data_IF_195688540223
#
_entry.id   IF_195688540223
#
_cell.length_a   1.000
_cell.length_b   1.000
_cell.length_c   1.000
_cell.angle_alpha   90.00
_cell.angle_beta   90.00
_cell.angle_gamma   90.00
#
_symmetry.space_group_name_H-M   'P 1'
#
loop_
_entity.id
_entity.type
_entity.pdbx_description
1 polymer ?
#
# COMPACT_ATOMS: atom_id res chain seq x y z
N UNK A 1 2.48 -22.95 -7.86
CA UNK A 1 3.23 -21.62 -7.92
C UNK A 1 2.95 -20.81 -6.23
N UNK A 2 3.60 -20.39 -5.80
CA UNK A 2 3.93 -19.73 -4.57
C UNK A 2 2.77 -18.92 -4.16
N UNK A 3 1.75 -18.97 -3.27
CA UNK A 3 0.70 -18.09 -3.10
C UNK A 3 0.44 -17.61 -1.82
N UNK A 4 0.27 -16.64 -1.11
CA UNK A 4 0.57 -15.84 0.04
C UNK A 4 -0.62 -15.07 0.14
N UNK A 5 -1.43 -15.23 1.34
CA UNK A 5 -2.70 -14.32 1.86
C UNK A 5 -2.59 -13.58 3.10
N UNK A 6 -2.58 -12.68 2.96
CA UNK A 6 -2.04 -11.78 4.97
C UNK A 6 -3.27 -11.51 5.13
N UNK A 7 -3.57 -11.31 6.79
CA UNK A 7 -4.66 -10.99 7.00
C UNK A 7 -4.67 -9.76 7.72
N UNK A 8 -5.05 -8.48 6.49
CA UNK A 8 -4.84 -7.00 6.83
C UNK A 8 -5.76 -6.85 7.60
N UNK A 9 -5.78 -5.78 8.21
CA UNK A 9 -6.98 -4.82 8.76
C UNK A 9 -7.43 -4.12 7.96
N UNK A 10 -8.65 -3.96 6.95
CA UNK A 10 -9.84 -3.54 6.09
C UNK A 10 -9.98 -1.90 7.01
N UNK A 11 -9.73 -0.95 6.55
CA UNK A 11 -10.32 0.15 6.80
C UNK A 11 -10.93 1.07 5.65
N UNK A 12 -11.83 1.84 5.82
CA UNK A 12 -12.45 2.77 5.27
C UNK A 12 -11.47 4.09 4.77
N UNK A 13 -11.64 4.72 4.11
CA UNK A 13 -10.68 5.97 3.91
C UNK A 13 -12.22 6.74 4.48
N UNK A 14 -12.08 7.74 5.35
CA UNK A 14 -12.84 8.56 6.57
C UNK A 14 -13.03 10.16 5.27
N UNK A 15 -12.02 10.32 4.32
CA UNK A 15 -12.23 11.58 3.87
C UNK A 15 -12.29 11.07 2.16
N UNK A 16 -13.06 11.75 1.30
CA UNK A 16 -12.33 11.78 -0.37
C UNK A 16 -11.18 11.39 -0.80
N UNK A 17 -10.15 12.05 -0.05
CA UNK A 17 -8.56 12.05 -0.81
C UNK A 17 -7.64 11.33 0.50
N UNK A 18 -8.29 10.72 1.51
CA UNK A 18 -7.68 10.52 2.27
C UNK A 18 -6.80 8.66 1.96
N UNK A 19 -6.85 8.17 0.89
CA UNK A 19 -6.47 6.79 0.60
C UNK A 19 -5.18 6.28 1.13
N UNK A 20 -4.31 7.51 0.94
CA UNK A 20 -2.89 7.84 1.36
C UNK A 20 -2.88 6.92 2.81
N UNK A 21 -3.62 7.90 4.04
CA UNK A 21 -3.24 7.85 5.38
C UNK A 21 -4.30 6.47 5.55
N UNK A 22 -5.08 6.21 5.32
CA UNK A 22 -5.80 4.60 5.24
C UNK A 22 -5.07 3.41 5.14
N UNK A 23 -4.63 3.61 3.99
CA UNK A 23 -3.22 2.82 3.50
C UNK A 23 -2.57 2.65 4.49
N UNK A 24 -1.66 3.66 4.87
CA UNK A 24 -0.13 3.72 5.55
C UNK A 24 -1.12 2.51 7.33
N UNK A 25 -2.06 3.22 7.87
CA UNK A 25 -2.91 2.85 8.84
C UNK A 25 -3.38 1.61 8.94
N UNK A 26 -3.70 0.92 7.85
CA UNK A 26 -3.81 -0.88 7.56
C UNK A 26 -2.99 -1.48 7.45
N UNK A 27 -1.55 -1.09 6.98
CA UNK A 27 -0.11 -1.43 7.22
C UNK A 27 0.20 -1.38 8.58
N UNK A 28 0.03 -0.40 9.59
CA UNK A 28 0.49 0.10 10.46
C UNK A 28 -0.10 -0.86 11.48
N UNK A 29 -1.75 -1.20 11.67
CA UNK A 29 -2.46 -2.05 11.93
C UNK A 29 -2.14 -3.54 12.12
N UNK A 30 -1.80 -4.06 10.84
CA UNK A 30 -1.20 -5.29 10.49
C UNK A 30 0.29 -5.84 11.54
N UNK A 31 0.85 -4.22 11.48
CA UNK A 31 2.13 -4.59 12.13
C UNK A 31 1.93 -4.91 13.98
N UNK A 32 1.03 -3.58 14.18
CA UNK A 32 0.87 -3.69 15.37
C UNK A 32 0.36 -4.89 16.32
N UNK A 33 -0.36 -5.74 15.05
CA UNK A 33 -1.00 -7.13 15.66
C UNK A 33 -0.29 -8.24 15.56
N UNK A 34 1.04 -8.45 14.83
CA UNK A 34 1.97 -8.90 14.59
C UNK A 34 3.05 -9.16 15.16
N UNK A 35 3.55 -7.84 16.31
CA UNK A 35 4.15 -7.80 17.27
C UNK A 35 5.65 -7.27 17.13
N UNK A 36 5.71 -6.89 15.55
CA UNK A 36 7.31 -6.78 14.92
C UNK A 36 7.58 -5.20 14.87
N UNK A 37 7.28 -4.59 15.36
CA UNK A 37 7.24 -2.66 15.95
C UNK A 37 6.46 -1.88 14.92
N UNK A 38 5.81 -1.80 14.76
CA UNK A 38 4.95 -0.84 14.12
C UNK A 38 5.04 0.48 14.47
N UNK A 39 6.17 0.56 15.30
CA UNK A 39 6.49 2.53 15.52
C UNK A 39 5.30 3.23 15.65
N UNK A 40 5.62 4.57 15.91
CA UNK A 40 4.24 5.50 15.86
C UNK A 40 3.64 5.73 14.76
N UNK A 41 2.06 5.36 14.19
CA UNK A 41 1.33 6.16 13.39
C UNK A 41 1.81 7.55 13.35
N UNK A 42 2.22 8.06 12.11
CA UNK A 42 2.57 9.41 12.06
C UNK A 42 1.58 9.03 10.49
N UNK A 43 0.89 10.86 10.30
CA UNK A 43 0.50 11.26 9.74
C UNK A 43 0.76 12.84 8.83
N UNK A 44 0.42 12.85 7.88
CA UNK A 44 0.83 14.47 7.63
C UNK A 44 -0.42 15.52 7.73
N UNK A 45 -0.61 15.76 9.18
CA UNK A 45 -1.60 16.76 9.98
C UNK A 45 -2.13 17.49 8.90
N UNK A 46 -1.73 18.78 8.33
CA UNK A 46 -2.14 19.91 7.27
C UNK A 46 -2.65 19.24 6.44
N UNK A 47 -2.02 18.16 5.72
CA UNK A 47 -3.07 17.54 4.19
C UNK A 47 -4.43 17.28 4.94
N UNK A 48 -3.94 16.15 5.89
CA UNK A 48 -5.31 15.32 6.09
C UNK A 48 -6.52 16.30 6.82
N UNK A 49 -5.86 17.27 7.43
CA UNK A 49 -7.27 18.39 7.52
C UNK A 49 -7.35 18.86 6.41
N UNK A 50 -6.75 19.01 5.25
CA UNK A 50 -7.33 19.44 3.87
C UNK A 50 -8.31 18.13 2.78
N UNK A 51 -7.64 16.51 3.42
CA UNK A 51 -8.15 15.47 2.41
C UNK A 51 -9.59 15.54 1.87
N UNK A 52 -10.35 16.28 2.51
CA UNK A 52 -11.65 16.63 1.36
C UNK A 52 -11.92 16.59 0.32
N UNK A 53 -10.95 18.06 0.31
CA UNK A 53 -10.56 19.02 -1.05
C UNK A 53 -9.39 18.09 -1.91
N UNK A 54 -8.19 17.70 -1.42
CA UNK A 54 -7.00 17.68 -1.96
C UNK A 54 -6.02 16.33 -1.67
N UNK A 55 -5.82 15.39 -2.62
CA UNK A 55 -4.91 14.40 -1.94
C UNK A 55 -3.49 14.85 -1.67
N UNK A 56 -2.52 14.03 -1.76
CA UNK A 56 -0.91 13.76 -1.73
C UNK A 56 -0.22 14.11 -3.06
N UNK A 57 0.76 14.92 -3.44
CA UNK A 57 1.48 14.70 -4.26
C UNK A 57 2.20 13.41 -3.75
N UNK A 58 3.24 12.65 -4.85
CA UNK A 58 3.83 11.80 -4.91
C UNK A 58 4.91 11.69 -3.89
N UNK A 59 6.00 13.45 -4.16
CA UNK A 59 6.88 13.48 -3.04
C UNK A 59 6.73 13.47 -1.68
N UNK A 60 5.39 13.72 -1.35
CA UNK A 60 4.59 14.00 -0.09
C UNK A 60 3.76 12.67 0.13
N UNK A 61 3.62 11.56 -0.16
CA UNK A 61 3.58 10.37 0.24
C UNK A 61 4.35 9.51 0.40
N UNK A 62 5.52 9.39 -0.41
CA UNK A 62 7.26 9.16 -0.07
C UNK A 62 7.44 9.65 1.77
N UNK A 63 7.38 10.67 1.66
CA UNK A 63 7.84 11.19 3.15
C UNK A 63 7.22 10.97 4.11
N UNK A 64 5.56 10.64 4.20
CA UNK A 64 4.73 9.78 4.84
C UNK A 64 5.19 8.43 5.08
N UNK A 65 4.93 7.79 3.91
CA UNK A 65 5.74 6.33 3.80
C UNK A 65 7.02 5.89 4.98
N UNK A 66 8.54 6.95 4.75
CA UNK A 66 9.25 6.50 5.32
C UNK A 66 9.13 7.04 6.82
N UNK A 67 8.31 7.80 7.08
CA UNK A 67 8.17 8.43 8.41
C UNK A 67 6.71 7.33 9.37
N UNK A 68 6.41 6.32 8.18
CA UNK A 68 5.80 5.10 8.96
C UNK A 68 6.43 3.94 8.99
N UNK A 69 7.37 3.94 8.76
CA UNK A 69 8.98 2.89 8.74
C UNK A 69 8.76 2.00 7.45
N UNK A 70 8.11 2.51 6.31
CA UNK A 70 7.84 2.17 5.15
C UNK A 70 9.14 2.91 4.36
N UNK A 71 9.49 1.67 3.18
CA UNK A 71 10.71 1.60 2.61
C UNK A 71 10.05 1.43 1.05
N UNK A 72 10.91 2.31 -0.14
CA UNK A 72 10.64 2.30 -1.14
C UNK A 72 11.41 0.93 -1.96
N UNK A 73 10.62 0.14 -2.45
CA UNK A 73 10.95 -1.15 -3.78
C UNK A 73 11.49 0.14 -4.88
N UNK A 74 12.36 -0.92 -5.00
CA UNK A 74 12.87 -0.55 -6.67
C UNK A 74 12.24 -0.79 -7.65
N UNK A 75 12.21 0.57 -8.36
CA UNK A 75 11.34 0.82 -9.28
C UNK A 75 11.59 -0.53 -10.40
N UNK A 76 10.28 -0.88 -11.19
CA UNK A 76 10.14 -1.61 -12.11
C UNK A 76 9.30 -1.55 -12.85
N UNK A 77 9.47 -1.81 -13.87
CA UNK A 77 8.10 -1.68 -15.05
C UNK A 77 7.06 -2.84 -14.69
N UNK A 78 7.60 -4.42 -14.57
CA UNK A 78 6.52 -5.54 -14.56
C UNK A 78 6.92 -5.92 -13.31
N UNK A 79 6.10 -6.49 -12.31
CA UNK A 79 6.04 -7.48 -11.17
C UNK A 79 5.69 -8.81 -11.82
N UNK A 80 6.49 -9.68 -11.84
CA UNK A 80 6.21 -11.17 -11.43
C UNK A 80 4.94 -11.74 -10.02
N UNK A 81 3.87 -13.06 -10.31
CA UNK A 81 3.96 -13.21 -9.25
C UNK A 81 4.73 -13.68 -8.09
N UNK A 82 5.81 -13.81 -8.65
CA UNK A 82 7.25 -14.62 -7.88
C UNK A 82 7.86 -12.80 -6.77
N UNK A 83 7.53 -12.08 -7.62
CA UNK A 83 7.91 -10.95 -7.20
C UNK A 83 6.96 -9.89 -5.85
N UNK A 84 5.86 -10.08 -6.25
CA UNK A 84 4.82 -9.60 -5.30
C UNK A 84 4.58 -10.81 -4.34
N UNK A 85 5.04 -11.81 -4.57
CA UNK A 85 5.32 -12.93 -2.99
C UNK A 85 6.09 -12.79 -2.51
N UNK A 86 7.25 -12.43 -2.85
CA UNK A 86 8.54 -12.18 -1.88
C UNK A 86 8.34 -10.67 -1.05
N UNK A 87 7.48 -9.66 -2.13
CA UNK A 87 7.33 -8.49 -1.20
C UNK A 87 6.61 -8.86 0.04
N UNK A 88 5.55 -9.16 -0.42
CA UNK A 88 4.41 -9.97 1.12
C UNK A 88 4.97 -10.86 2.10
N UNK A 89 6.19 -11.50 1.69
CA UNK A 89 6.56 -13.04 2.41
C UNK A 89 7.48 -11.76 3.23
N UNK A 90 8.22 -10.91 3.06
CA UNK A 90 9.50 -9.96 3.92
C UNK A 90 9.48 -9.26 3.92
N UNK A 91 8.37 -8.28 3.17
CA UNK A 91 7.95 -7.43 3.95
C UNK A 91 6.51 -6.65 4.03
N UNK A 92 5.46 -7.89 4.37
CA UNK A 92 4.52 -7.86 4.94
C UNK A 92 3.27 -7.01 3.69
N UNK A 93 2.54 -6.58 4.43
CA UNK A 93 1.37 -5.85 3.12
C UNK A 93 2.12 -4.63 2.66
N UNK A 94 1.85 -4.68 1.49
CA UNK A 94 2.56 -3.69 0.74
C UNK A 94 1.80 -2.03 0.11
N UNK A 95 2.28 -1.25 0.31
CA UNK A 95 1.90 0.07 -0.18
C UNK A 95 1.44 0.26 -2.03
N UNK A 96 0.65 0.72 -2.66
CA UNK A 96 0.58 0.38 -3.92
C UNK A 96 0.00 1.66 -4.62
N UNK A 97 0.84 2.48 -4.56
CA UNK A 97 0.25 4.26 -5.42
C UNK A 97 0.29 3.58 -7.04
N UNK A 98 -0.99 4.26 -7.80
CA UNK A 98 -1.43 4.08 -8.96
C UNK A 98 -2.67 3.87 -9.33
N UNK A 99 -3.04 4.25 -10.20
CA UNK A 99 -4.67 4.14 -11.18
C UNK A 99 -4.79 3.59 -11.32
N UNK A 100 -5.56 2.73 -10.12
CA UNK A 100 -6.49 1.23 -9.76
C UNK A 100 -7.85 1.43 -10.59
N UNK A 101 -8.62 2.98 -10.70
CA UNK A 101 -9.87 3.10 -11.08
C UNK A 101 -9.68 4.33 -11.64
N UNK A 102 -8.89 4.83 -12.80
CA UNK A 102 -9.18 6.04 -13.42
C UNK A 102 -8.57 7.08 -12.89
N UNK A 103 -8.32 7.34 -11.61
CA UNK A 103 -7.87 8.32 -10.55
C UNK A 103 -6.55 7.70 -9.80
N UNK A 104 -5.49 8.55 -9.47
CA UNK A 104 -4.48 8.54 -8.79
C UNK A 104 -4.98 7.78 -7.64
N UNK A 105 -4.64 6.70 -6.94
CA UNK A 105 -5.27 6.44 -5.78
C UNK A 105 -3.75 5.38 -5.03
N UNK A 106 -4.51 4.95 -3.86
CA UNK A 106 -3.56 3.90 -2.97
C UNK A 106 -4.06 2.38 -2.72
N UNK A 107 -3.32 1.28 -2.69
CA UNK A 107 -4.28 0.18 -2.52
C UNK A 107 -3.52 -0.01 -1.46
N UNK A 108 -3.74 -1.23 -0.80
CA UNK A 108 -2.46 -2.18 0.42
C UNK A 108 -2.65 -3.45 -0.31
N UNK A 109 -1.73 -3.83 -1.12
CA UNK A 109 -1.52 -5.03 -1.51
C UNK A 109 -1.93 -6.11 -0.42
N UNK A 110 -2.31 -7.42 -0.26
CA UNK A 110 -2.78 -8.15 0.59
C UNK A 110 -2.09 -9.66 0.82
N UNK A 111 -2.57 -10.35 -0.93
CA UNK A 111 -2.03 -11.13 -1.18
C UNK A 111 -2.13 -11.20 -2.63
N UNK A 112 -1.14 -12.50 -3.22
CA UNK A 112 -0.91 -12.61 -4.60
C UNK A 112 -1.28 -14.29 -4.94
N UNK A 113 -1.14 -14.90 -6.26
CA UNK A 113 -1.54 -16.33 -6.45
C UNK A 113 -2.33 -16.57 -7.60
N UNK A 114 -1.88 -18.28 -8.41
CA UNK A 114 -2.71 -18.64 -9.19
C UNK A 114 -3.32 -17.04 -10.40
N UNK A 115 -1.94 -16.11 -10.81
CA UNK A 115 -2.09 -14.73 -11.36
C UNK A 115 -3.10 -14.10 -11.70
N UNK A 116 -3.50 -14.34 -10.26
CA UNK A 116 -4.37 -12.77 -9.05
C UNK A 116 -3.38 -12.38 -8.11
N UNK A 117 -3.68 -10.56 -8.14
CA UNK A 117 -3.42 -9.94 -6.66
C UNK A 117 -5.00 -9.70 -5.79
N UNK A 118 -4.65 -10.04 -4.50
CA UNK A 118 -5.87 -9.52 -3.41
C UNK A 118 -5.57 -7.91 -3.12
N UNK A 119 -5.87 -7.30 -2.97
CA UNK A 119 -6.27 -6.22 -1.57
C UNK A 119 -7.29 -5.72 -1.37
N UNK A 120 -7.12 -4.72 -0.38
CA UNK A 120 -7.98 -3.51 0.64
C UNK A 120 -7.72 -2.57 -0.47
N UNK A 121 -9.01 -1.98 -0.97
CA UNK A 121 -8.97 -0.53 -1.14
C UNK A 121 -9.93 0.51 0.15
N UNK A 122 -9.32 1.60 0.46
CA UNK A 122 -9.53 2.13 1.69
C UNK A 122 -10.59 2.98 0.72
N UNK A 123 -11.05 3.47 -0.50
CA UNK A 123 -12.16 3.96 -1.13
C UNK A 123 -13.39 2.73 -0.58
N UNK A 124 -14.41 2.99 0.37
CA UNK A 124 -15.58 2.36 0.58
C UNK A 124 -14.75 1.48 1.36
N UNK A 125 -13.47 1.30 1.91
CA UNK A 125 -13.10 0.44 2.89
C UNK A 125 -13.84 -1.40 2.04
N UNK A 126 -13.21 -1.82 1.26
CA UNK A 126 -13.90 -3.20 0.47
C UNK A 126 -12.41 -4.16 -0.11
N UNK A 127 -12.58 -5.38 0.30
CA UNK A 127 -11.70 -6.32 -0.50
C UNK A 127 -11.89 -6.19 -1.92
N UNK A 128 -10.56 -6.34 -2.56
CA UNK A 128 -11.22 -6.33 -4.02
C UNK A 128 -9.48 -7.35 -4.61
N UNK A 129 -10.13 -7.79 -5.84
CA UNK A 129 -9.06 -8.60 -6.64
C UNK A 129 -8.70 -8.23 -7.87
N UNK A 130 -7.47 -8.41 -9.05
CA UNK A 130 -7.10 -7.83 -9.61
C UNK A 130 -6.35 -9.14 -10.94
N UNK A 131 -5.72 -9.12 -11.90
CA UNK A 131 -4.99 -10.18 -12.13
C UNK A 131 -3.77 -9.38 -12.16
N UNK A 132 -2.49 -10.09 -12.18
CA UNK A 132 -1.20 -9.88 -11.86
C UNK A 132 -0.78 -8.58 -13.19
N UNK A 133 -1.76 -9.12 -14.69
CA UNK A 133 -1.60 -8.34 -15.48
C UNK A 133 -2.26 -6.74 -15.34
N UNK A 134 -3.38 -6.48 -14.73
CA UNK A 134 -4.58 -5.20 -14.58
C UNK A 134 -3.63 -4.64 -13.41
N UNK A 135 -2.41 -5.68 -11.96
CA UNK A 135 -1.74 -4.70 -11.60
C UNK A 135 -1.12 -4.03 -12.16
N UNK A 136 0.00 -4.90 -12.98
CA UNK A 136 1.37 -3.78 -13.74
C UNK A 136 0.64 -2.98 -14.45
N UNK A 137 -0.60 -2.91 -15.22
CA UNK A 137 -1.05 -2.15 -16.23
C UNK A 137 -1.44 -0.21 -15.38
N UNK A 138 -2.03 -1.22 -14.30
CA UNK A 138 -1.97 0.44 -13.42
C UNK A 138 -1.17 0.90 -12.46
N UNK A 139 -0.62 0.25 -11.74
CA UNK A 139 0.54 0.72 -11.11
C UNK A 139 1.45 1.84 -11.37
N UNK A 140 1.66 2.73 -11.25
CA UNK A 140 1.94 4.01 -11.27
C UNK A 140 4.02 3.75 -11.65
N UNK A 141 4.74 2.73 -12.24
CA UNK A 141 5.56 2.05 -12.16
C UNK A 141 6.52 3.18 -12.44
N UNK A 142 6.07 4.40 -13.37
CA UNK A 142 7.65 5.15 -13.45
C UNK A 142 7.46 6.23 -12.16
N UNK A 143 6.38 6.05 -10.76
CA UNK A 143 7.16 6.80 -10.15
C UNK A 143 8.14 5.88 -9.19
N UNK A 144 8.59 6.84 -8.59
CA UNK A 144 9.53 6.48 -6.87
C UNK A 144 8.87 6.61 -6.15
N UNK A 145 8.37 5.07 -5.58
CA UNK A 145 7.46 5.01 -4.12
C UNK A 145 6.24 3.92 -4.83
N UNK A 146 5.86 4.27 -5.55
CA UNK A 146 4.42 3.18 -6.10
C UNK A 146 4.62 2.26 -5.27
N UNK A 147 5.73 1.31 -4.98
CA UNK A 147 5.43 0.70 -4.17
C UNK A 147 6.76 0.82 -2.87
N UNK A 148 6.01 0.43 -1.92
CA UNK A 148 6.37 0.22 -0.39
C UNK A 148 6.22 -0.76 0.50
N UNK A 149 7.00 -0.89 1.22
CA UNK A 149 6.87 -2.13 2.28
C UNK A 149 6.99 -1.66 3.86
N UNK A 150 7.11 -2.34 4.51
CA UNK A 150 7.59 -1.99 6.28
C UNK A 150 9.02 -2.66 5.69
N UNK A 151 10.42 -2.26 6.66
CA UNK A 151 11.32 -3.06 6.89
C UNK A 151 10.93 -3.30 8.40
N UNK A 152 10.90 -4.96 8.59
CA UNK A 152 10.82 -5.47 9.51
C UNK A 152 11.72 -5.29 10.89
N UNK A 153 13.05 -4.80 10.14
CA UNK A 153 13.84 -4.87 11.03
C UNK A 153 14.05 -3.17 11.90
N UNK A 154 12.85 -2.45 11.15
CA UNK A 154 13.00 -0.78 11.27
C UNK A 154 11.65 -0.98 12.61
N UNK A 155 12.37 -0.18 13.67
CA UNK A 155 11.48 0.01 15.47
C UNK A 155 11.41 -1.32 15.96
#
# INVERSE_FOLDING_TARGET
>A
MSSIQLNVPLEAQEKANCCWHTSAYMIWLYWQRNGKGAGPMNTVASKYELADTTGLYPTEFITLGEKVGLYKLPIKDQHSESDLFKYLRDGGPVWCAGYWFGVGHIIVLTGVGRGKVCFNDPDQGVKKEGSVKWFNEKLASQLSGCLMVKDPGRY
#
